data_IF_876372790163
#
_entry.id   IF_876372790163
#
_cell.length_a   1.000
_cell.length_b   1.000
_cell.length_c   1.000
_cell.angle_alpha   90.00
_cell.angle_beta   90.00
_cell.angle_gamma   90.00
#
_symmetry.space_group_name_H-M   'P 1'
#
loop_
_entity.id
_entity.type
_entity.pdbx_description
1 polymer ?
#
# COMPACT_ATOMS: atom_id res chain seq x y z
N UNK A 1 56.57 -5.75 -2.09
CA UNK A 1 57.10 -6.84 -1.55
C UNK A 1 56.51 -8.05 -1.13
N UNK A 2 56.54 -9.14 -1.76
CA UNK A 2 55.25 -10.38 -1.15
C UNK A 2 54.03 -10.60 -1.54
N UNK A 3 53.34 -10.72 -2.41
CA UNK A 3 52.78 -12.25 -2.74
C UNK A 3 52.30 -12.82 -2.09
N UNK A 4 51.75 -13.61 -2.60
CA UNK A 4 51.22 -15.52 -1.99
C UNK A 4 49.52 -14.98 -2.54
N UNK A 5 48.72 -15.17 -3.35
CA UNK A 5 48.57 -16.83 -4.57
C UNK A 5 47.48 -18.18 -3.16
N UNK A 6 46.69 -18.24 -3.99
CA UNK A 6 45.97 -20.01 -3.85
C UNK A 6 45.43 -20.49 -3.08
N UNK A 7 44.30 -20.75 -3.42
CA UNK A 7 44.04 -22.21 -4.26
C UNK A 7 42.40 -22.44 -4.71
N UNK A 8 42.03 -22.55 -5.71
CA UNK A 8 40.92 -22.96 -6.12
C UNK A 8 40.88 -24.63 -5.86
N UNK A 9 39.46 -24.70 -5.32
CA UNK A 9 39.29 -26.29 -5.57
C UNK A 9 37.60 -26.62 -5.90
N UNK A 10 37.76 -27.12 -7.31
CA UNK A 10 36.55 -27.98 -8.23
C UNK A 10 36.04 -28.93 -6.86
N UNK A 11 35.14 -29.37 -7.02
CA UNK A 11 34.82 -31.03 -7.05
C UNK A 11 33.76 -30.98 -8.00
N UNK A 12 33.90 -32.13 -8.89
CA UNK A 12 32.81 -32.71 -9.32
C UNK A 12 32.04 -33.63 -8.63
N UNK A 13 30.47 -33.60 -8.72
CA UNK A 13 30.12 -35.17 -8.74
C UNK A 13 28.62 -35.74 -9.06
N UNK A 14 29.14 -36.72 -10.11
CA UNK A 14 28.82 -37.56 -10.34
C UNK A 14 27.28 -37.98 -10.06
N UNK A 15 26.78 -38.33 -11.21
CA UNK A 15 24.99 -38.90 -11.68
C UNK A 15 25.17 -40.51 -11.32
N UNK A 16 24.07 -40.31 -10.50
CA UNK A 16 23.49 -42.01 -10.77
C UNK A 16 22.14 -42.18 -11.20
N UNK A 17 21.76 -42.33 -11.73
CA UNK A 17 20.48 -43.31 -12.37
C UNK A 17 20.52 -44.56 -11.06
N UNK A 18 19.15 -44.46 -11.24
CA UNK A 18 18.72 -45.69 -10.61
C UNK A 18 17.43 -46.16 -10.77
N UNK A 19 16.54 -46.95 -11.63
CA UNK A 19 15.86 -47.34 -12.08
C UNK A 19 15.14 -48.44 -11.11
N UNK A 20 14.22 -48.25 -10.51
CA UNK A 20 13.00 -49.26 -10.33
C UNK A 20 11.89 -48.94 -9.94
N UNK A 21 10.44 -49.07 -10.96
CA UNK A 21 9.41 -48.87 -10.82
C UNK A 21 8.80 -50.13 -9.20
N UNK A 22 8.19 -49.09 -8.33
CA UNK A 22 6.66 -50.04 -7.45
C UNK A 22 5.66 -49.09 -7.89
N UNK A 23 4.69 -48.90 -8.13
CA UNK A 23 3.41 -48.44 -7.82
C UNK A 23 2.94 -48.82 -6.11
N UNK A 24 2.60 -47.44 -5.56
CA UNK A 24 1.77 -47.85 -4.47
C UNK A 24 1.00 -46.47 -4.28
N UNK A 25 -0.05 -46.62 -4.29
CA UNK A 25 -1.22 -45.52 -4.21
C UNK A 25 -1.53 -45.58 -2.73
N UNK A 26 -0.85 -44.74 -2.19
CA UNK A 26 -1.07 -43.77 -1.03
C UNK A 26 -1.90 -42.59 -0.88
N UNK A 27 -2.95 -42.52 -0.79
CA UNK A 27 -3.83 -41.87 -0.54
C UNK A 27 -3.39 -40.36 0.20
N UNK A 28 -3.03 -39.50 -0.04
CA UNK A 28 -2.38 -38.15 0.33
C UNK A 28 -3.44 -37.79 1.18
N UNK A 29 -4.09 -37.96 2.23
CA UNK A 29 -4.98 -36.91 2.99
C UNK A 29 -3.61 -35.80 3.11
N UNK A 30 -4.11 -34.73 2.19
CA UNK A 30 -3.66 -33.51 2.71
C UNK A 30 -4.71 -33.02 3.84
N UNK A 31 -4.29 -33.05 5.12
CA UNK A 31 -4.67 -32.44 6.26
C UNK A 31 -4.54 -31.00 5.48
N UNK A 32 -5.71 -30.11 5.03
CA UNK A 32 -5.11 -28.87 4.33
C UNK A 32 -4.96 -28.58 6.47
N UNK A 33 -4.05 -28.17 6.50
CA UNK A 33 -3.70 -27.24 8.00
C UNK A 33 -4.48 -26.06 8.16
N UNK A 34 -5.49 -25.58 9.12
CA UNK A 34 -6.47 -24.41 9.14
C UNK A 34 -5.35 -23.32 8.82
N UNK A 35 -6.03 -22.60 7.55
CA UNK A 35 -5.35 -21.58 7.43
C UNK A 35 -5.54 -20.82 8.78
N UNK A 36 -4.52 -20.06 9.65
CA UNK A 36 -4.98 -19.08 10.41
C UNK A 36 -6.27 -18.42 9.85
N UNK A 37 -7.07 -18.17 10.52
CA UNK A 37 -7.74 -17.43 10.70
C UNK A 37 -7.89 -15.78 10.64
N UNK A 38 -6.84 -15.34 10.69
CA UNK A 38 -6.50 -14.02 10.70
C UNK A 38 -5.96 -13.80 9.48
N UNK A 39 -5.86 -13.59 8.46
CA UNK A 39 -5.81 -12.91 7.03
C UNK A 39 -7.15 -13.48 6.53
N UNK A 40 -8.16 -11.97 6.79
CA UNK A 40 -9.05 -11.56 6.21
C UNK A 40 -8.11 -10.77 5.36
N UNK A 41 -7.97 -10.94 3.92
CA UNK A 41 -7.85 -9.95 3.45
C UNK A 41 -8.65 -8.82 3.40
N UNK A 42 -7.68 -7.49 4.06
CA UNK A 42 -8.27 -5.92 4.74
C UNK A 42 -8.69 -5.41 3.33
N UNK A 43 -7.75 -5.72 2.55
CA UNK A 43 -7.98 -5.00 1.33
C UNK A 43 -8.33 -6.29 -0.23
N UNK A 44 -8.71 -5.34 -1.31
CA UNK A 44 -8.76 -6.41 -2.44
C UNK A 44 -8.55 -5.33 -3.53
N UNK A 45 -7.88 -5.56 -4.76
CA UNK A 45 -6.90 -5.29 -6.10
C UNK A 45 -7.40 -6.50 -6.73
N UNK A 46 -8.53 -6.33 -7.77
CA UNK A 46 -8.78 -7.08 -9.23
C UNK A 46 -7.74 -7.42 -10.08
N UNK A 47 -6.83 -5.93 -10.42
CA UNK A 47 -6.19 -6.38 -11.14
C UNK A 47 -4.42 -6.59 -11.08
N UNK A 48 -4.42 -6.89 -9.50
CA UNK A 48 -2.89 -7.45 -9.44
C UNK A 48 -2.50 -8.71 -9.79
N UNK A 49 -3.35 -9.38 -10.50
CA UNK A 49 -2.46 -10.43 -11.63
C UNK A 49 -1.58 -9.93 -12.64
N UNK A 50 -1.69 -8.88 -12.97
CA UNK A 50 -1.03 -7.93 -14.03
C UNK A 50 0.29 -7.35 -14.12
N UNK A 51 0.57 -7.47 -12.48
CA UNK A 51 1.24 -6.38 -11.86
C UNK A 51 2.64 -7.70 -11.38
N UNK A 52 3.91 -7.23 -11.48
CA UNK A 52 4.78 -8.11 -10.02
C UNK A 52 5.14 -7.25 -8.82
N UNK A 53 4.61 -8.00 -8.24
CA UNK A 53 4.49 -7.78 -6.62
C UNK A 53 5.98 -7.34 -6.09
N UNK A 54 6.32 -6.42 -5.81
CA UNK A 54 7.76 -6.33 -5.00
C UNK A 54 7.67 -6.60 -3.66
N UNK A 55 6.01 -6.06 -2.95
CA UNK A 55 5.89 -5.80 -1.49
C UNK A 55 4.80 -6.36 -1.58
N UNK A 56 4.28 -7.28 -0.76
CA UNK A 56 2.44 -7.52 -0.44
C UNK A 56 3.04 -8.08 0.99
N UNK A 57 1.74 -7.13 2.44
CA UNK A 57 2.50 -7.10 3.67
C UNK A 57 1.41 -7.32 4.41
N UNK A 58 0.83 -8.60 4.52
CA UNK A 58 -0.37 -8.61 5.90
C UNK A 58 -0.40 -7.67 6.80
N UNK A 59 -1.52 -7.26 7.31
CA UNK A 59 -1.78 -6.27 8.24
C UNK A 59 -0.82 -6.68 9.67
N UNK A 60 -0.06 -5.83 10.14
CA UNK A 60 0.56 -5.66 11.48
C UNK A 60 -0.08 -5.27 12.83
N UNK A 61 -0.07 -5.63 13.82
CA UNK A 61 -0.90 -5.31 14.43
C UNK A 61 -0.40 -3.75 15.45
N UNK A 62 1.04 -3.05 14.25
CA UNK A 62 1.51 -2.13 14.86
C UNK A 62 0.74 -0.59 14.55
N UNK A 63 0.65 0.00 15.56
CA UNK A 63 -0.37 1.40 15.43
C UNK A 63 0.97 2.47 14.42
N UNK A 64 1.53 2.03 13.34
CA UNK A 64 2.01 2.74 12.63
C UNK A 64 1.96 3.06 11.15
N UNK A 65 1.76 3.96 9.93
CA UNK A 65 2.20 4.13 8.84
C UNK A 65 2.97 2.99 8.17
N UNK A 66 2.07 2.13 7.69
CA UNK A 66 2.45 0.95 6.79
C UNK A 66 2.35 0.99 5.12
N UNK A 67 3.71 0.21 4.46
CA UNK A 67 3.03 0.14 2.88
C UNK A 67 2.68 -1.63 2.70
N UNK A 68 1.54 -1.19 2.62
CA UNK A 68 0.55 -2.76 2.31
C UNK A 68 1.03 -3.55 0.93
N UNK A 69 1.26 -2.85 -0.23
CA UNK A 69 1.33 -2.88 -1.17
C UNK A 69 2.27 -2.12 -2.37
N UNK A 70 3.24 -2.75 -2.62
CA UNK A 70 4.05 -2.27 -4.12
C UNK A 70 4.28 -3.11 -4.98
N UNK A 71 3.68 -2.80 -5.88
CA UNK A 71 3.99 -3.46 -7.31
C UNK A 71 4.33 -2.97 -8.76
N UNK A 72 4.58 -3.23 -9.62
CA UNK A 72 5.33 -2.80 -11.12
C UNK A 72 4.28 -3.39 -11.81
N UNK A 73 4.13 -3.07 -13.17
CA UNK A 73 3.45 -3.42 -14.20
C UNK A 73 4.22 -2.73 -15.65
N UNK A 74 3.35 -3.21 -16.82
CA UNK A 74 4.33 -2.50 -17.87
C UNK A 74 3.89 -1.53 -18.10
N UNK A 75 5.21 -1.03 -18.76
CA UNK A 75 5.34 0.54 -19.37
C UNK A 75 5.64 1.49 -18.06
N UNK A 76 6.09 0.67 -16.94
CA UNK A 76 6.77 1.23 -16.01
C UNK A 76 5.35 2.01 -14.93
N UNK A 77 4.41 1.06 -14.99
CA UNK A 77 3.15 1.41 -14.14
C UNK A 77 3.50 1.18 -12.48
N UNK A 78 3.03 1.41 -11.54
CA UNK A 78 3.43 1.32 -10.12
C UNK A 78 1.87 1.29 -9.60
N UNK A 79 1.98 0.37 -8.64
CA UNK A 79 0.81 0.42 -7.77
C UNK A 79 1.64 0.53 -6.26
N UNK A 80 0.84 1.17 -5.54
CA UNK A 80 1.39 1.29 -4.30
C UNK A 80 -0.01 1.43 -3.37
N UNK A 81 0.13 0.56 -2.11
CA UNK A 81 -1.21 0.81 -1.01
C UNK A 81 -0.24 1.06 0.28
N UNK A 82 -0.99 2.00 1.05
CA UNK A 82 -0.69 2.88 2.17
C UNK A 82 -1.72 2.46 3.48
N UNK A 83 -0.95 1.85 4.52
CA UNK A 83 -1.99 1.72 5.84
C UNK A 83 -1.68 3.03 6.81
N UNK A 84 -2.49 4.01 7.23
CA UNK A 84 -1.77 4.96 8.33
C UNK A 84 -3.02 5.26 9.34
N UNK A 85 -2.88 4.73 10.19
CA UNK A 85 -3.60 4.61 11.65
C UNK A 85 -3.63 6.16 11.76
N UNK A 86 -4.82 6.87 11.93
CA UNK A 86 -5.24 8.68 12.13
C UNK A 86 -5.49 8.94 13.92
N UNK A 87 -4.84 9.84 14.27
CA UNK A 87 -5.26 10.17 15.67
C UNK A 87 -3.89 9.81 16.34
N UNK A 88 -2.41 9.80 15.92
CA UNK A 88 -1.52 9.12 16.63
C UNK A 88 -0.54 10.48 16.28
N UNK A 89 0.82 10.38 16.98
CA UNK A 89 1.97 11.10 16.13
C UNK A 89 2.44 9.93 15.12
N UNK A 90 2.00 8.83 14.60
CA UNK A 90 2.62 8.12 13.74
C UNK A 90 1.90 8.60 12.00
N UNK A 91 0.81 9.27 12.22
CA UNK A 91 0.10 10.26 11.34
C UNK A 91 0.89 11.27 10.78
N UNK A 92 2.02 11.67 11.24
CA UNK A 92 3.05 13.11 11.44
C UNK A 92 2.78 13.72 10.14
N UNK A 93 2.34 12.97 8.81
CA UNK A 93 2.71 14.15 8.08
C UNK A 93 1.07 14.73 7.56
N UNK A 94 0.02 14.27 8.23
CA UNK A 94 -1.40 15.50 9.00
C UNK A 94 -0.93 16.00 9.86
N UNK A 95 -1.83 17.31 10.19
CA UNK A 95 -1.80 18.41 11.64
C UNK A 95 -3.15 17.17 11.75
N UNK A 96 -3.00 17.84 13.20
CA UNK A 96 -4.66 16.74 14.41
C UNK A 96 -5.59 17.17 13.60
N UNK A 97 -5.62 18.63 13.21
CA UNK A 97 -7.26 18.79 12.98
C UNK A 97 -7.38 18.15 11.83
N UNK A 98 -6.33 17.95 10.34
CA UNK A 98 -6.79 17.05 8.79
C UNK A 98 -7.22 15.91 9.53
N UNK A 99 -6.40 15.41 10.35
CA UNK A 99 -6.77 13.64 10.78
C UNK A 99 -8.31 13.57 11.38
N UNK A 100 -8.89 14.57 12.29
CA UNK A 100 -10.42 14.53 12.56
C UNK A 100 -11.05 15.26 11.28
N UNK A 101 -10.75 15.56 10.09
CA UNK A 101 -11.48 15.86 9.45
C UNK A 101 -11.55 15.05 8.19
N UNK A 102 -10.59 13.82 8.57
CA UNK A 102 -10.52 12.86 7.66
C UNK A 102 -11.25 11.54 8.65
N UNK A 103 -11.25 11.34 9.72
CA UNK A 103 -11.75 10.76 10.33
C UNK A 103 -13.40 10.95 10.01
N UNK A 104 -13.74 11.70 10.23
CA UNK A 104 -15.46 12.73 10.22
C UNK A 104 -15.99 12.47 8.85
N UNK A 105 -15.43 13.00 7.80
CA UNK A 105 -15.62 13.02 6.70
C UNK A 105 -15.96 11.18 5.89
N UNK A 106 -15.17 9.88 6.30
CA UNK A 106 -15.66 8.91 6.15
C UNK A 106 -16.72 8.56 6.98
N UNK A 107 -17.01 8.96 8.22
CA UNK A 107 -17.72 8.07 9.11
C UNK A 107 -19.12 8.25 9.43
N UNK A 108 -19.20 9.83 8.46
CA UNK A 108 -20.37 10.38 8.88
C UNK A 108 -20.85 11.03 7.51
N UNK A 109 -22.13 10.78 7.00
CA UNK A 109 -22.82 10.93 5.72
C UNK A 109 -23.00 12.42 6.18
N UNK A 110 -23.41 13.10 6.94
CA UNK A 110 -24.07 14.31 7.23
C UNK A 110 -22.44 15.20 7.01
N UNK A 111 -21.34 14.80 7.77
CA UNK A 111 -20.29 15.61 8.07
C UNK A 111 -19.56 15.23 6.92
N UNK A 112 -19.75 14.76 6.06
CA UNK A 112 -19.28 14.50 4.09
C UNK A 112 -19.73 15.35 3.52
N UNK A 113 -21.02 15.52 3.25
CA UNK A 113 -21.43 16.66 2.52
C UNK A 113 -21.12 18.10 3.22
N UNK A 114 -20.98 18.67 3.99
CA UNK A 114 -20.56 19.89 4.64
C UNK A 114 -19.19 20.04 4.40
N UNK A 115 -18.28 18.71 5.00
CA UNK A 115 -16.63 19.00 4.21
C UNK A 115 -16.71 18.62 2.73
N UNK A 116 -17.23 18.09 2.02
CA UNK A 116 -16.79 17.53 0.68
C UNK A 116 -15.51 17.20 0.59
N UNK A 117 -15.50 16.56 -1.05
CA UNK A 117 -14.00 16.07 -1.58
C UNK A 117 -12.94 16.24 -1.94
N UNK A 118 -13.40 17.76 -2.09
CA UNK A 118 -12.24 18.63 -2.43
C UNK A 118 -11.01 18.86 -0.61
N UNK A 119 -12.27 19.14 0.27
CA UNK A 119 -11.24 19.16 1.52
C UNK A 119 -10.45 18.10 1.48
N UNK A 120 -10.81 17.29 1.72
CA UNK A 120 -10.28 15.87 1.51
C UNK A 120 -9.22 16.15 0.76
N UNK A 121 -9.48 15.77 -0.53
CA UNK A 121 -8.20 16.11 -1.52
C UNK A 121 -6.77 17.15 -1.31
N UNK A 122 -7.46 18.49 -0.60
CA UNK A 122 -6.52 19.36 -0.20
C UNK A 122 -5.78 18.90 1.04
N UNK A 123 -6.21 18.45 1.86
CA UNK A 123 -5.77 17.80 3.35
C UNK A 123 -4.31 16.39 2.52
N UNK A 124 -4.49 16.08 1.71
CA UNK A 124 -3.72 15.19 1.05
C UNK A 124 -2.78 15.75 0.25
N UNK A 125 -3.32 16.73 -0.77
CA UNK A 125 -2.28 17.69 -1.25
C UNK A 125 -1.22 18.49 -0.20
N UNK A 126 -1.62 18.85 1.05
CA UNK A 126 -0.72 19.23 2.24
C UNK A 126 0.41 18.37 2.41
N UNK A 127 -0.47 17.21 2.92
CA UNK A 127 0.47 16.35 3.44
C UNK A 127 2.01 15.84 2.10
N UNK A 128 1.46 15.51 0.99
CA UNK A 128 2.70 15.20 -0.18
C UNK A 128 3.26 16.29 -0.14
N UNK A 129 3.06 18.00 -0.21
CA UNK A 129 3.38 19.24 -0.46
C UNK A 129 4.87 19.06 0.99
N UNK A 130 4.10 18.84 2.36
CA UNK A 130 4.92 18.31 3.70
C UNK A 130 6.05 17.36 2.98
N UNK A 131 5.61 16.36 2.05
CA UNK A 131 6.86 14.77 2.02
C UNK A 131 7.96 15.41 1.01
N UNK A 132 7.07 16.30 -0.48
CA UNK A 132 8.18 16.91 -1.29
C UNK A 132 8.92 17.57 -0.71
N UNK A 133 8.77 18.72 0.93
CA UNK A 133 9.60 19.81 1.24
C UNK A 133 10.99 19.14 1.78
N UNK A 134 10.79 17.52 1.99
CA UNK A 134 11.99 16.84 2.69
C UNK A 134 12.92 16.71 1.77
N UNK A 135 14.32 17.10 2.10
CA UNK A 135 15.18 16.83 0.89
C UNK A 135 15.79 15.52 0.55
N UNK A 136 15.25 14.59 2.10
CA UNK A 136 15.52 12.86 1.39
C UNK A 136 14.57 12.46 0.83
N UNK A 137 13.05 13.20 0.13
CA UNK A 137 12.30 12.34 -0.28
C UNK A 137 12.32 12.10 -1.51
N UNK A 138 12.25 10.83 -2.17
CA UNK A 138 12.02 11.11 -3.76
C UNK A 138 10.94 11.35 -4.29
N UNK A 139 9.86 12.52 -3.26
CA UNK A 139 9.13 13.16 -4.15
C UNK A 139 9.74 14.81 -4.03
N UNK A 140 9.30 15.66 -5.10
CA UNK A 140 10.06 16.82 -5.75
C UNK A 140 9.33 17.93 -5.55
N UNK A 141 8.23 17.50 -6.33
CA UNK A 141 6.56 18.38 -6.26
C UNK A 141 5.72 17.72 -6.70
N UNK A 142 4.59 18.62 -6.40
CA UNK A 142 2.73 17.64 -6.37
C UNK A 142 1.84 18.76 -6.75
N UNK A 143 1.71 18.30 -8.19
CA UNK A 143 0.52 19.42 -9.14
C UNK A 143 -0.81 18.98 -8.91
N UNK A 144 -1.59 18.96 -7.76
CA UNK A 144 -2.85 18.21 -7.36
C UNK A 144 -3.75 19.43 -7.42
N UNK A 145 -5.02 19.42 -8.60
CA UNK A 145 -6.02 20.44 -8.10
C UNK A 145 -7.50 19.45 -6.85
N UNK A 146 -7.38 20.29 -5.84
CA UNK A 146 -8.51 19.94 -4.93
C UNK A 146 -9.97 19.97 -5.36
N UNK A 147 -10.21 20.50 -6.18
CA UNK A 147 -11.63 21.01 -6.76
C UNK A 147 -12.23 19.22 -7.78
N UNK A 148 -10.94 19.32 -8.60
CA UNK A 148 -10.78 17.95 -9.42
C UNK A 148 -11.43 16.48 -9.00
N UNK A 149 -11.70 16.62 -7.20
CA UNK A 149 -11.92 15.44 -7.02
C UNK A 149 -13.20 14.71 -6.80
N UNK A 150 -13.44 13.75 -6.65
CA UNK A 150 -14.82 13.33 -6.62
C UNK A 150 -15.16 12.32 -5.36
N UNK A 151 -16.14 12.02 -5.41
CA UNK A 151 -16.95 10.83 -4.59
C UNK A 151 -17.05 9.85 -5.18
N UNK A 152 -16.90 8.08 -4.71
CA UNK A 152 -17.32 7.37 -5.58
C UNK A 152 -17.53 6.05 -4.13
N UNK A 153 -18.73 5.54 -4.25
CA UNK A 153 -19.29 4.74 -3.28
C UNK A 153 -19.23 3.36 -3.71
N UNK A 154 -18.87 2.56 -3.05
CA UNK A 154 -18.26 0.79 -3.62
C UNK A 154 -18.70 -0.12 -2.06
N UNK A 155 -19.61 -0.70 -1.93
CA UNK A 155 -20.32 -2.07 -1.39
C UNK A 155 -20.21 -0.70 0.32
N UNK A 156 -21.05 0.29 -0.08
CA UNK A 156 -21.31 0.91 1.01
C UNK A 156 -20.14 1.66 1.92
N UNK A 157 -18.61 1.63 0.94
CA UNK A 157 -18.11 2.41 1.84
C UNK A 157 -17.91 3.81 0.93
N UNK A 158 -17.54 4.95 1.28
CA UNK A 158 -16.84 5.86 0.87
C UNK A 158 -15.51 5.83 0.10
N UNK A 159 -15.08 6.11 -1.17
CA UNK A 159 -13.63 6.52 -1.39
C UNK A 159 -13.83 7.59 -2.14
N UNK A 160 -12.72 9.00 -1.57
CA UNK A 160 -12.27 10.23 -2.43
C UNK A 160 -11.14 9.86 -3.17
N UNK A 161 -11.68 9.80 -4.88
CA UNK A 161 -10.76 9.76 -6.24
C UNK A 161 -10.18 11.20 -6.69
N UNK A 162 -8.55 10.92 -6.59
CA UNK A 162 -7.99 12.34 -7.05
C UNK A 162 -7.41 12.04 -8.02
N UNK A 163 -6.83 12.60 -9.20
CA UNK A 163 -5.54 12.59 -9.81
C UNK A 163 -4.36 14.19 -9.70
N UNK A 164 -3.37 13.54 -9.96
CA UNK A 164 -2.63 14.59 -9.81
C UNK A 164 -0.35 14.12 -10.40
N UNK A 165 0.24 15.18 -10.38
CA UNK A 165 1.36 15.18 -11.28
C UNK A 165 2.14 15.09 -9.98
N UNK A 166 3.20 14.02 -10.04
CA UNK A 166 4.16 14.05 -8.78
C UNK A 166 5.49 14.26 -9.78
N UNK A 167 5.94 14.99 -9.45
CA UNK A 167 7.61 15.19 -9.78
C UNK A 167 8.70 13.97 -9.01
N UNK A 168 9.25 13.06 -9.06
CA UNK A 168 10.00 12.09 -8.36
C UNK A 168 11.69 12.11 -8.59
N UNK A 169 12.21 11.87 -7.79
CA UNK A 169 13.82 11.70 -8.06
C UNK A 169 13.79 10.23 -8.79
N UNK A 170 13.92 9.59 -9.58
CA UNK A 170 14.53 8.12 -10.02
C UNK A 170 15.54 8.12 -9.82
N UNK A 171 16.95 8.91 -9.11
CA UNK A 171 17.63 7.97 -9.11
C UNK A 171 18.26 8.98 -7.98
N UNK A 172 19.22 8.97 -7.39
CA UNK A 172 19.67 9.67 -6.31
C UNK A 172 21.27 9.18 -6.16
N UNK A 173 21.91 9.94 -6.32
CA UNK A 173 23.34 10.37 -5.87
C UNK A 173 23.94 9.82 -4.37
N UNK A 174 25.24 9.46 -4.55
CA UNK A 174 25.63 8.93 -3.26
C UNK A 174 25.67 9.88 -1.85
N UNK A 175 25.68 11.49 -2.63
CA UNK A 175 25.32 12.77 -1.67
C UNK A 175 23.94 12.81 -1.37
N UNK A 176 22.89 12.61 -1.77
CA UNK A 176 21.88 12.14 -1.93
C UNK A 176 20.67 13.08 -2.87
N UNK A 177 21.51 14.21 -3.90
CA UNK A 177 21.10 14.85 -5.07
C UNK A 177 20.50 14.11 -6.25
N UNK A 178 19.30 14.83 -6.16
CA UNK A 178 18.72 14.04 -7.63
C UNK A 178 19.13 13.88 -8.97
N UNK A 179 20.08 12.84 -9.53
CA UNK A 179 20.65 12.87 -10.44
C UNK A 179 19.55 12.39 -12.03
N UNK A 180 18.51 12.03 -12.35
CA UNK A 180 17.60 12.06 -12.99
C UNK A 180 15.94 11.87 -12.10
N UNK A 181 15.37 13.30 -12.65
CA UNK A 181 13.71 13.80 -12.29
C UNK A 181 13.00 12.82 -13.55
N UNK A 182 12.04 12.41 -12.96
CA UNK A 182 10.73 12.35 -13.99
C UNK A 182 9.36 12.71 -13.16
N UNK A 183 8.33 13.29 -13.93
CA UNK A 183 7.24 13.24 -13.95
C UNK A 183 6.14 12.35 -13.90
N UNK A 184 5.10 11.93 -12.65
CA UNK A 184 4.52 10.82 -12.78
C UNK A 184 3.03 11.45 -13.32
N UNK A 185 2.00 11.10 -13.59
CA UNK A 185 0.76 11.18 -13.59
C UNK A 185 0.43 9.90 -12.30
N UNK A 186 -0.49 10.45 -11.37
CA UNK A 186 -0.91 9.80 -10.82
C UNK A 186 -2.23 9.40 -10.14
N UNK A 187 -3.06 8.15 -10.19
CA UNK A 187 -4.33 8.06 -9.80
C UNK A 187 -4.42 7.50 -8.60
N UNK A 188 -5.48 8.33 -7.45
CA UNK A 188 -5.53 7.70 -6.29
C UNK A 188 -6.78 7.74 -5.71
N UNK A 189 -6.68 6.43 -4.66
CA UNK A 189 -8.13 6.30 -3.94
C UNK A 189 -7.53 6.62 -2.43
N UNK A 190 -8.08 6.85 -1.53
CA UNK A 190 -8.41 7.52 -0.22
C UNK A 190 -10.21 6.69 0.34
N UNK A 191 -9.94 5.88 1.62
CA UNK A 191 -11.19 5.58 2.36
C UNK A 191 -10.58 5.80 3.79
N UNK A 192 -11.40 5.49 4.81
CA UNK A 192 -10.99 5.24 6.08
C UNK A 192 -11.63 4.06 6.23
N UNK A 193 -11.16 3.39 7.30
CA UNK A 193 -11.92 2.18 8.19
C UNK A 193 -11.72 2.04 9.71
N UNK A 194 -12.51 1.41 10.00
CA UNK A 194 -12.47 1.57 12.09
C UNK A 194 -11.80 0.41 11.82
N UNK A 195 -10.64 0.00 12.49
CA UNK A 195 -9.68 -0.88 12.95
C UNK A 195 -9.15 -1.27 14.60
N UNK A 196 -9.67 -2.45 15.10
CA UNK A 196 -9.17 -2.67 16.45
C UNK A 196 -7.51 -2.26 16.76
N UNK A 197 -7.76 -1.98 18.11
CA UNK A 197 -6.07 -1.62 18.68
C UNK A 197 -5.37 -2.09 19.08
N UNK A 198 -5.60 -3.49 18.72
CA UNK A 198 -4.62 -4.74 19.63
C UNK A 198 -3.40 -4.15 19.26
N UNK A 199 -2.60 -4.05 20.40
CA UNK A 199 -0.81 -4.03 20.21
C UNK A 199 -0.06 -5.40 19.50
N UNK A 200 -0.86 -6.49 20.35
CA UNK A 200 -0.42 -8.01 20.32
C UNK A 200 -1.25 -8.91 19.96
N UNK A 201 -0.95 -10.34 19.22
CA UNK A 201 -2.38 -10.71 18.88
C UNK A 201 -2.82 -11.66 20.43
N UNK A 202 -2.54 -11.79 21.37
CA UNK A 202 -3.16 -12.16 22.90
C UNK A 202 -3.78 -10.68 22.94
N UNK A 203 -3.76 -9.32 22.99
CA UNK A 203 -4.55 -8.34 23.26
C UNK A 203 -5.66 -8.19 22.54
N UNK A 204 -5.46 -8.79 20.86
CA UNK A 204 -6.56 -8.93 20.24
C UNK A 204 -7.79 -9.83 20.91
N UNK A 205 -6.79 -10.88 20.66
CA UNK A 205 -8.20 -12.33 21.41
C UNK A 205 -8.58 -11.76 22.50
N UNK A 206 -7.62 -11.52 23.97
CA UNK A 206 -8.38 -10.98 25.02
C UNK A 206 -9.43 -9.87 24.44
N UNK A 207 -9.81 -8.57 23.52
CA UNK A 207 -10.09 -8.14 23.44
C UNK A 207 -11.77 -8.79 22.18
N UNK A 208 -11.57 -9.66 21.92
CA UNK A 208 -12.74 -10.72 20.73
C UNK A 208 -13.61 -11.36 21.94
N UNK A 209 -12.65 -11.85 23.04
CA UNK A 209 -13.15 -12.92 24.23
C UNK A 209 -13.78 -11.84 25.23
N UNK A 210 -13.78 -10.58 24.89
CA UNK A 210 -14.72 -9.51 25.95
C UNK A 210 -13.88 -9.11 27.53
N UNK A 211 -12.77 -9.73 27.17
CA UNK A 211 -12.13 -9.46 28.75
C UNK A 211 -11.20 -7.87 29.09
N UNK A 212 -11.73 -7.43 27.36
CA UNK A 212 -10.37 -6.31 27.77
C UNK A 212 -11.65 -5.40 26.53
N UNK A 213 -11.54 -3.64 26.85
CA UNK A 213 -12.47 -2.89 26.50
C UNK A 213 -12.09 -2.88 24.69
N UNK A 214 -12.77 -3.06 23.95
CA UNK A 214 -12.40 -3.40 22.59
C UNK A 214 -12.30 -1.42 22.21
N UNK A 215 -10.71 -0.86 21.42
CA UNK A 215 -10.34 -0.07 21.11
C UNK A 215 -10.22 0.08 19.72
N UNK A 216 -10.52 0.90 18.99
CA UNK A 216 -10.57 1.64 17.86
C UNK A 216 -10.16 2.31 17.31
N UNK A 217 -9.30 2.38 16.13
CA UNK A 217 -8.56 3.31 15.52
C UNK A 217 -9.04 3.61 13.60
N UNK A 218 -9.49 4.85 13.68
CA UNK A 218 -9.96 5.34 12.20
C UNK A 218 -8.42 4.76 11.30
N UNK A 219 -8.51 4.43 10.21
CA UNK A 219 -6.99 3.93 9.69
C UNK A 219 -7.74 4.82 8.16
N UNK A 220 -6.62 5.62 7.76
CA UNK A 220 -6.81 5.61 6.44
C UNK A 220 -5.76 5.02 5.19
N UNK A 221 -6.76 4.74 4.53
CA UNK A 221 -6.15 3.77 3.39
C UNK A 221 -6.18 4.66 2.31
N UNK A 222 -4.60 4.79 1.73
CA UNK A 222 -4.44 5.41 0.36
C UNK A 222 -3.83 4.69 -0.26
N UNK A 223 -4.70 4.38 -1.69
CA UNK A 223 -4.28 3.52 -2.55
C UNK A 223 -4.16 4.62 -3.90
N UNK A 224 -2.66 4.09 -4.48
CA UNK A 224 -2.03 4.88 -5.54
C UNK A 224 -1.77 4.02 -6.59
N UNK A 225 -1.75 4.25 -8.07
CA UNK A 225 -1.66 3.81 -9.14
C UNK A 225 -1.11 4.81 -10.02
N UNK A 226 0.25 4.86 -10.40
CA UNK A 226 1.17 6.03 -11.24
C UNK A 226 1.73 5.37 -13.00
N UNK A 227 1.82 6.17 -13.61
CA UNK A 227 2.48 6.01 -14.91
C UNK A 227 3.86 6.92 -15.17
N UNK A 228 4.27 6.98 -15.84
CA UNK A 228 5.46 8.10 -16.74
C UNK A 228 4.72 9.49 -17.04
N UNK A 229 4.64 10.58 -16.79
CA UNK A 229 3.87 11.43 -17.72
C UNK A 229 4.27 11.60 -19.01
N UNK A 230 3.32 11.82 -19.91
CA UNK A 230 3.29 10.77 -21.19
C UNK A 230 3.51 9.63 -21.57
N UNK A 231 3.02 8.96 -20.94
CA UNK A 231 2.63 7.31 -20.92
C UNK A 231 1.56 7.39 -21.95
N UNK A 232 1.23 6.64 -22.60
CA UNK A 232 0.04 6.54 -23.84
C UNK A 232 -1.33 5.99 -23.22
N UNK A 233 -2.43 6.13 -24.01
CA UNK A 233 -3.79 6.26 -23.16
C UNK A 233 -4.01 5.09 -22.68
N UNK A 234 -3.55 4.16 -23.15
CA UNK A 234 -3.53 2.25 -22.44
C UNK A 234 -2.77 2.50 -21.38
N UNK A 235 -1.98 2.66 -21.10
CA UNK A 235 -1.30 3.01 -19.48
C UNK A 235 -1.94 3.83 -18.43
N UNK A 236 -2.60 5.01 -19.15
CA UNK A 236 -3.85 5.98 -18.22
C UNK A 236 -5.12 4.77 -18.54
N UNK A 237 -5.25 4.24 -18.98
CA UNK A 237 -6.74 3.32 -18.90
C UNK A 237 -6.36 2.41 -17.54
N UNK A 238 -5.11 1.73 -17.73
CA UNK A 238 -4.26 0.72 -16.97
C UNK A 238 -4.35 1.59 -15.42
N UNK A 239 -3.74 2.32 -15.14
CA UNK A 239 -4.15 2.98 -13.88
C UNK A 239 -5.57 3.48 -13.10
N UNK A 240 -6.50 3.83 -14.09
CA UNK A 240 -7.69 3.83 -14.14
C UNK A 240 -8.38 2.65 -13.52
N UNK A 241 -8.33 1.85 -14.18
CA UNK A 241 -8.77 0.45 -13.85
C UNK A 241 -8.29 -0.78 -12.82
N UNK A 242 -6.38 0.17 -12.30
CA UNK A 242 -6.50 -0.34 -11.06
C UNK A 242 -7.07 0.55 -10.08
N UNK A 243 -6.80 1.82 -10.08
CA UNK A 243 -7.77 2.32 -9.14
C UNK A 243 -9.49 2.30 -8.76
N UNK A 244 -9.81 1.93 -10.05
CA UNK A 244 -11.11 1.24 -9.77
C UNK A 244 -11.43 0.27 -9.22
N UNK A 245 -10.67 -0.81 -9.05
CA UNK A 245 -10.59 -2.36 -8.63
C UNK A 245 -10.34 -2.28 -6.89
N UNK A 246 -9.71 -1.13 -6.76
CA UNK A 246 -9.17 -1.38 -4.94
C UNK A 246 -10.58 -1.25 -4.23
N UNK A 247 -10.36 -1.85 -3.17
CA UNK A 247 -11.42 -1.78 -2.14
C UNK A 247 -10.97 -2.93 -0.92
N UNK A 248 -11.34 -1.64 0.58
CA UNK A 248 -11.36 -1.73 1.42
C UNK A 248 -12.01 -2.65 2.15
N UNK A 249 -11.58 -4.19 2.67
CA UNK A 249 -12.63 -5.17 2.86
C UNK A 249 -13.05 -4.98 4.55
N UNK A 250 -12.14 -4.22 5.26
CA UNK A 250 -12.55 -4.29 6.42
C UNK A 250 -13.99 -3.28 7.50
N UNK A 251 -14.47 -4.05 8.01
CA UNK A 251 -15.81 -3.49 8.75
C UNK A 251 -15.33 -2.61 9.74
#
# INVERSE_FOLDING_TARGET
MRVARLLTTLATATALRCTTRRALAAGALTTALPRPAFAADEWRLGVLKDYVVTKKQASSVRIRPETMLTATGENDTELKLLKVPLGRAAAASFAPDDQLILARYFSSRTDAEKIGPAKVAAIMKASLQKQASNPQSPLQGVKLDPSAASVETRNGRRYVAYGYDADACRRLSEDGECLRRGTRYVEARVSVSLESQARTLEEQRRMDEGEMEQRYVDTLWVFTASAPKGAGDAALGALRRAAESFEVVVD
#
